data_IF_559661242475
#
_entry.id   IF_559661242475
#
_cell.length_a   1.000
_cell.length_b   1.000
_cell.length_c   1.000
_cell.angle_alpha   90.00
_cell.angle_beta   90.00
_cell.angle_gamma   90.00
#
_symmetry.space_group_name_H-M   'P 1'
#
loop_
_entity.id
_entity.type
_entity.pdbx_description
1 polymer ?
#
# COMPACT_ATOMS: atom_id res chain seq x y z
N UNK A 1 -28.30 7.62 60.78
CA UNK A 1 -27.25 6.46 60.11
C UNK A 1 -25.85 7.46 60.27
N UNK A 2 -24.74 6.31 60.80
CA UNK A 2 -23.64 6.77 61.22
C UNK A 2 -23.00 7.21 60.05
N UNK A 3 -22.07 8.37 59.98
CA UNK A 3 -21.18 9.01 58.99
C UNK A 3 -20.32 8.08 58.89
N UNK A 4 -19.49 7.59 58.30
CA UNK A 4 -18.11 6.84 58.15
C UNK A 4 -17.17 7.76 58.45
N UNK A 5 -16.45 7.97 59.54
CA UNK A 5 -14.97 8.59 59.63
C UNK A 5 -14.29 8.03 59.15
N UNK A 6 -13.38 9.12 58.26
CA UNK A 6 -11.90 9.20 57.23
C UNK A 6 -10.91 8.53 58.75
N UNK A 7 -10.11 7.33 58.59
CA UNK A 7 -9.33 6.87 59.24
C UNK A 7 -7.91 7.17 58.70
N UNK A 8 -6.98 8.09 58.49
CA UNK A 8 -5.80 8.19 57.99
C UNK A 8 -5.17 7.12 57.87
N UNK A 9 -4.61 5.96 58.71
CA UNK A 9 -3.80 5.06 59.18
C UNK A 9 -3.81 3.57 58.55
N UNK A 10 -4.98 3.22 57.24
CA UNK A 10 -5.23 1.97 56.57
C UNK A 10 -4.04 2.07 55.02
N UNK A 11 -3.48 0.80 54.99
CA UNK A 11 -2.35 0.87 53.60
C UNK A 11 -3.45 1.01 52.21
N UNK A 12 -2.70 1.29 51.15
CA UNK A 12 -3.41 1.59 49.96
C UNK A 12 -4.44 0.75 49.44
N UNK A 13 -4.69 -0.57 49.94
CA UNK A 13 -5.19 -2.15 49.48
C UNK A 13 -6.47 -1.68 50.29
N UNK A 14 -6.85 -0.88 51.33
CA UNK A 14 -7.91 -1.03 52.71
C UNK A 14 -8.77 -0.33 51.95
N UNK A 15 -8.37 1.09 51.18
CA UNK A 15 -9.02 2.35 50.68
C UNK A 15 -9.86 2.07 49.74
N UNK A 16 -9.83 0.84 48.65
CA UNK A 16 -10.36 0.38 47.45
C UNK A 16 -11.54 0.09 48.29
N UNK A 17 -12.79 0.33 47.33
CA UNK A 17 -13.96 -0.12 48.04
C UNK A 17 -14.28 -1.39 47.21
N UNK A 18 -15.05 -2.17 47.92
CA UNK A 18 -15.18 -3.84 48.08
C UNK A 18 -15.69 -3.75 45.83
N UNK A 19 -16.82 -2.57 45.81
CA UNK A 19 -16.98 -3.03 44.21
C UNK A 19 -16.04 -2.63 43.04
N UNK A 20 -14.93 -1.87 43.90
CA UNK A 20 -13.60 -1.74 42.70
C UNK A 20 -13.10 -2.72 42.56
N UNK A 21 -12.29 -3.20 44.24
CA UNK A 21 -12.04 -4.40 44.03
C UNK A 21 -12.42 -5.91 42.75
N UNK A 22 -13.63 -5.91 43.37
CA UNK A 22 -15.00 -7.01 42.51
C UNK A 22 -14.31 -6.61 41.00
N UNK A 23 -14.32 -5.83 40.85
CA UNK A 23 -14.73 -5.15 39.35
C UNK A 23 -13.02 -5.61 38.74
N UNK A 24 -12.05 -5.44 39.02
CA UNK A 24 -10.97 -5.39 38.69
C UNK A 24 -10.35 -7.09 38.61
N UNK A 25 -11.11 -7.64 39.43
CA UNK A 25 -10.69 -9.30 39.97
C UNK A 25 -11.99 -10.04 38.24
N UNK A 26 -12.64 -9.44 38.24
CA UNK A 26 -13.45 -9.82 37.16
C UNK A 26 -13.31 -9.19 35.58
N UNK A 27 -12.09 -8.51 35.42
CA UNK A 27 -11.58 -8.27 34.51
C UNK A 27 -10.60 -9.16 33.62
N UNK A 28 -11.14 -9.37 32.22
CA UNK A 28 -10.22 -10.64 31.84
C UNK A 28 -8.81 -9.41 31.74
N UNK A 29 -7.59 -9.95 31.59
CA UNK A 29 -6.21 -9.08 31.01
C UNK A 29 -6.43 -8.18 29.68
N UNK A 30 -6.72 -7.45 30.02
CA UNK A 30 -6.41 -6.58 28.51
C UNK A 30 -5.19 -6.98 28.46
N UNK A 31 -4.31 -7.68 28.70
CA UNK A 31 -3.19 -8.18 27.53
C UNK A 31 -3.38 -8.75 26.20
N UNK A 32 -4.85 -9.44 26.49
CA UNK A 32 -5.18 -10.36 25.14
C UNK A 32 -6.50 -9.23 24.08
N UNK A 33 -6.45 -7.88 25.10
CA UNK A 33 -7.07 -7.11 24.18
C UNK A 33 -6.32 -5.80 23.43
N UNK A 34 -5.18 -6.25 23.72
CA UNK A 34 -4.07 -5.07 22.79
C UNK A 34 -4.21 -5.83 21.39
N UNK A 35 -4.69 -5.33 20.33
CA UNK A 35 -4.23 -5.86 18.90
C UNK A 35 -2.86 -5.68 18.44
N UNK A 36 -1.48 -6.30 19.08
CA UNK A 36 -0.51 -6.37 18.20
C UNK A 36 -0.35 -7.67 18.49
N UNK A 37 -1.03 -8.75 17.26
CA UNK A 37 -0.66 -9.53 17.71
C UNK A 37 0.40 -9.91 16.37
N UNK A 38 1.41 -10.87 16.64
CA UNK A 38 2.87 -11.50 15.54
C UNK A 38 1.88 -11.97 14.14
N UNK A 39 0.88 -12.71 14.36
CA UNK A 39 0.37 -13.02 13.37
C UNK A 39 -0.36 -11.79 12.37
N UNK A 40 -0.49 -10.73 12.61
CA UNK A 40 -0.46 -9.73 11.80
C UNK A 40 0.64 -9.07 10.57
N UNK A 41 2.01 -9.36 11.34
CA UNK A 41 3.05 -9.41 10.23
C UNK A 41 3.21 -10.53 9.19
N UNK A 42 3.26 -11.47 9.84
CA UNK A 42 3.43 -12.82 9.32
C UNK A 42 1.78 -12.35 7.45
N UNK A 43 1.01 -12.35 8.00
CA UNK A 43 -0.28 -12.06 7.03
C UNK A 43 0.01 -10.93 6.23
N UNK A 44 1.14 -10.01 6.73
CA UNK A 44 0.96 -8.97 5.77
C UNK A 44 2.69 -9.48 5.09
N UNK A 45 3.72 -9.92 5.38
CA UNK A 45 4.71 -10.73 4.53
C UNK A 45 3.79 -11.66 3.00
N UNK A 46 3.08 -12.06 3.33
CA UNK A 46 2.44 -13.06 2.67
C UNK A 46 1.88 -12.49 1.48
N UNK A 47 0.98 -11.57 2.14
CA UNK A 47 0.13 -10.39 0.64
C UNK A 47 1.41 -9.72 -0.30
N UNK A 48 2.66 -9.31 0.57
CA UNK A 48 3.30 -8.49 -0.22
C UNK A 48 4.11 -9.54 -1.26
N UNK A 49 4.36 -10.44 -0.90
CA UNK A 49 5.03 -11.94 -1.84
C UNK A 49 3.94 -12.10 -2.79
N UNK A 50 2.23 -12.04 -2.49
CA UNK A 50 1.55 -12.29 -3.42
C UNK A 50 1.58 -11.21 -4.53
N UNK A 51 1.88 -9.98 -4.39
CA UNK A 51 1.34 -8.97 -4.72
C UNK A 51 3.17 -8.58 -5.82
N UNK A 52 4.00 -8.88 -5.46
CA UNK A 52 5.38 -9.22 -5.97
C UNK A 52 5.34 -10.01 -7.15
N UNK A 53 4.68 -11.40 -6.93
CA UNK A 53 4.93 -12.06 -7.66
C UNK A 53 4.21 -11.81 -9.12
N UNK A 54 2.49 -11.16 -8.82
CA UNK A 54 1.82 -10.68 -9.54
C UNK A 54 2.35 -9.61 -10.25
N UNK A 55 3.43 -8.74 -9.81
CA UNK A 55 4.15 -8.11 -10.52
C UNK A 55 4.89 -8.82 -11.68
N UNK A 56 5.63 -9.60 -11.45
CA UNK A 56 6.63 -10.18 -12.10
C UNK A 56 5.69 -11.20 -13.35
N UNK A 57 4.72 -11.51 -12.89
CA UNK A 57 4.00 -12.18 -14.18
C UNK A 57 3.34 -11.05 -14.70
N UNK A 58 3.19 -9.80 -14.79
CA UNK A 58 2.87 -8.82 -15.86
C UNK A 58 4.16 -8.50 -16.20
N UNK A 59 4.71 -8.61 -15.96
CA UNK A 59 6.07 -7.59 -16.52
C UNK A 59 6.68 -8.85 -17.45
N UNK A 60 6.58 -10.30 -16.64
CA UNK A 60 7.11 -11.16 -17.90
C UNK A 60 6.05 -11.41 -19.17
N UNK A 61 4.95 -11.21 -19.37
CA UNK A 61 3.93 -11.27 -20.05
C UNK A 61 4.31 -10.17 -21.47
N UNK A 62 5.04 -9.12 -20.71
CA UNK A 62 5.21 -8.09 -21.82
C UNK A 62 7.38 -8.27 -22.08
N UNK A 63 8.40 -8.94 -21.50
CA UNK A 63 9.81 -9.06 -21.41
C UNK A 63 10.22 -9.54 -22.87
N UNK A 64 9.32 -9.95 -23.71
CA UNK A 64 9.26 -10.75 -25.41
C UNK A 64 9.42 -9.32 -26.13
N UNK A 65 9.49 -7.68 -25.96
CA UNK A 65 9.48 -6.92 -26.69
C UNK A 65 11.22 -6.53 -26.73
N UNK A 66 11.54 -6.47 -27.85
CA UNK A 66 12.87 -5.56 -27.13
C UNK A 66 12.88 -4.23 -27.76
N UNK A 67 13.85 -4.21 -27.03
CA UNK A 67 14.31 -2.35 -26.65
C UNK A 67 14.52 -2.23 -28.10
N UNK A 68 14.09 -0.82 -28.59
CA UNK A 68 14.32 -0.17 -29.29
C UNK A 68 15.81 0.49 -28.92
N UNK A 69 16.88 0.80 -29.86
CA UNK A 69 17.98 1.29 -29.72
C UNK A 69 18.37 2.79 -29.47
N UNK A 70 17.15 3.15 -29.26
CA UNK A 70 17.22 5.09 -29.54
C UNK A 70 16.26 5.37 -28.54
N UNK A 71 16.32 6.34 -28.07
CA UNK A 71 15.26 7.45 -27.45
C UNK A 71 14.49 8.10 -28.18
N UNK A 72 13.39 7.97 -27.85
CA UNK A 72 11.92 8.64 -28.85
C UNK A 72 12.50 10.29 -29.08
N UNK A 73 13.02 11.07 -28.00
CA UNK A 73 13.04 12.85 -27.34
C UNK A 73 14.25 12.61 -28.00
N UNK A 74 15.36 12.33 -28.17
CA UNK A 74 16.86 12.76 -27.86
C UNK A 74 17.47 11.49 -29.15
N UNK A 75 17.42 11.05 -29.62
CA UNK A 75 17.66 9.66 -30.70
C UNK A 75 18.81 9.18 -29.45
N UNK A 76 19.62 9.79 -28.58
CA UNK A 76 20.37 8.88 -28.25
C UNK A 76 20.10 7.06 -28.01
N UNK A 77 21.41 6.62 -27.70
CA UNK A 77 21.18 4.88 -27.82
C UNK A 77 20.15 4.65 -25.96
N UNK A 78 19.14 4.25 -25.94
CA UNK A 78 18.40 4.35 -24.90
C UNK A 78 19.02 2.64 -24.47
N UNK A 79 19.84 3.03 -23.19
CA UNK A 79 20.34 2.25 -22.23
C UNK A 79 19.25 1.69 -21.51
N UNK A 80 19.48 1.45 -20.30
CA UNK A 80 18.49 1.16 -19.10
C UNK A 80 18.19 2.17 -18.45
N UNK A 81 16.62 2.46 -19.03
CA UNK A 81 15.72 3.04 -18.62
C UNK A 81 14.71 2.72 -17.98
N UNK A 82 14.51 3.70 -16.90
CA UNK A 82 13.05 2.86 -16.27
C UNK A 82 12.17 2.90 -16.44
N UNK A 83 11.73 3.32 -17.48
CA UNK A 83 10.33 3.96 -18.41
C UNK A 83 10.47 2.98 -19.30
N UNK A 84 11.47 2.20 -19.50
CA UNK A 84 11.42 0.81 -20.57
C UNK A 84 11.52 -0.45 -19.88
N UNK A 85 11.63 -0.43 -18.66
CA UNK A 85 11.63 -1.53 -17.88
C UNK A 85 10.39 -1.86 -16.87
N UNK A 86 9.97 -0.61 -17.09
CA UNK A 86 8.31 -0.59 -16.18
C UNK A 86 6.96 -0.47 -17.35
N UNK A 87 7.18 0.26 -18.14
CA UNK A 87 6.07 0.81 -18.91
C UNK A 87 6.60 0.29 -20.27
N UNK A 88 7.69 0.08 -20.59
CA UNK A 88 8.26 -0.03 -22.35
C UNK A 88 7.65 1.05 -22.99
N UNK A 89 7.87 2.47 -22.37
CA UNK A 89 7.91 3.55 -22.90
C UNK A 89 9.74 3.84 -23.40
N UNK A 90 9.91 4.11 -24.82
CA UNK A 90 10.97 4.42 -25.38
C UNK A 90 11.95 5.46 -25.04
N UNK A 91 12.16 5.82 -23.65
CA UNK A 91 12.56 7.57 -23.34
C UNK A 91 13.46 7.46 -22.47
N UNK A 92 14.58 7.79 -22.56
CA UNK A 92 15.51 7.50 -21.21
C UNK A 92 15.17 8.28 -20.41
N UNK A 93 16.25 8.49 -18.98
CA UNK A 93 15.65 9.05 -17.96
C UNK A 93 15.82 10.56 -17.64
N UNK A 94 16.84 10.92 -18.84
CA UNK A 94 17.12 12.44 -18.87
C UNK A 94 16.35 12.87 -20.09
N UNK A 95 15.09 12.23 -20.46
CA UNK A 95 13.95 13.05 -21.15
C UNK A 95 12.80 12.56 -20.56
N UNK A 96 12.83 11.94 -19.68
CA UNK A 96 11.49 11.59 -18.77
C UNK A 96 10.85 13.39 -18.20
N UNK A 97 9.57 13.24 -17.93
CA UNK A 97 9.08 14.19 -17.46
C UNK A 97 7.99 13.90 -16.91
N UNK A 98 8.23 14.09 -15.63
CA UNK A 98 7.59 13.46 -14.54
C UNK A 98 5.97 14.90 -14.27
N UNK A 99 5.87 15.53 -14.52
CA UNK A 99 4.78 16.74 -14.82
C UNK A 99 3.92 16.38 -15.96
N UNK A 100 4.52 16.42 -17.56
CA UNK A 100 3.90 16.49 -18.76
C UNK A 100 3.40 15.11 -19.54
N UNK A 101 4.05 14.48 -20.06
CA UNK A 101 3.73 13.09 -21.06
C UNK A 101 4.25 12.05 -20.35
N UNK A 102 5.26 11.91 -18.96
CA UNK A 102 5.67 10.90 -18.64
C UNK A 102 5.09 10.83 -17.06
N UNK A 103 4.04 11.72 -17.16
CA UNK A 103 3.24 11.68 -15.61
C UNK A 103 2.88 10.32 -15.22
N UNK A 104 2.84 9.81 -13.89
CA UNK A 104 1.98 8.54 -13.61
C UNK A 104 0.98 9.12 -12.54
N UNK A 105 -0.12 8.04 -13.25
CA UNK A 105 -1.51 8.35 -12.98
C UNK A 105 -1.73 7.53 -11.65
N UNK A 106 -2.66 7.68 -10.84
CA UNK A 106 -3.21 6.53 -9.81
C UNK A 106 -4.39 6.04 -10.70
N UNK A 107 -5.28 4.87 -10.67
CA UNK A 107 -6.25 4.04 -11.48
C UNK A 107 -7.44 4.65 -11.28
N UNK A 108 -7.83 5.44 -10.13
CA UNK A 108 -8.51 6.41 -9.44
C UNK A 108 -8.15 7.79 -10.56
N UNK A 109 -7.17 8.26 -10.86
CA UNK A 109 -7.04 9.45 -11.33
C UNK A 109 -7.25 8.97 -13.29
N UNK A 110 -6.94 8.18 -13.36
CA UNK A 110 -7.15 7.75 -15.04
C UNK A 110 -8.65 7.64 -15.18
N UNK A 111 -9.40 6.87 -14.37
CA UNK A 111 -10.90 6.84 -14.93
C UNK A 111 -11.48 8.50 -14.44
N UNK A 112 -11.34 9.49 -13.85
CA UNK A 112 -11.81 10.25 -13.69
C UNK A 112 -11.18 11.30 -14.44
N UNK A 113 -9.97 11.53 -14.82
CA UNK A 113 -9.34 12.41 -15.97
C UNK A 113 -10.22 12.00 -17.14
N UNK A 114 -9.82 10.16 -17.99
CA UNK A 114 -10.23 9.93 -19.14
C UNK A 114 -11.67 9.39 -19.16
N UNK A 115 -12.41 9.35 -18.02
CA UNK A 115 -13.51 8.39 -18.41
C UNK A 115 -13.82 7.56 -18.37
N UNK A 116 -12.39 6.47 -18.05
CA UNK A 116 -12.63 5.21 -18.37
C UNK A 116 -12.78 4.15 -17.57
N UNK A 117 -13.75 3.24 -18.10
CA UNK A 117 -14.00 2.33 -16.77
C UNK A 117 -13.15 1.26 -16.41
N UNK A 118 -13.63 0.48 -15.53
CA UNK A 118 -12.29 -1.04 -14.81
C UNK A 118 -12.40 -1.79 -16.32
N UNK A 119 -13.41 -2.22 -16.69
CA UNK A 119 -12.88 -2.95 -17.88
C UNK A 119 -12.35 -2.12 -19.09
N UNK A 120 -12.38 -1.30 -19.44
CA UNK A 120 -11.47 -0.69 -20.45
C UNK A 120 -10.07 -0.72 -20.03
N UNK A 121 -9.88 -0.76 -18.32
CA UNK A 121 -8.27 -0.76 -18.14
C UNK A 121 -7.53 -2.10 -17.62
N UNK A 122 -8.67 -3.16 -17.45
CA UNK A 122 -8.01 -5.18 -17.47
C UNK A 122 -8.41 -5.56 -18.48
N UNK A 123 -9.30 -5.38 -19.10
CA UNK A 123 -9.68 -6.22 -20.11
C UNK A 123 -9.21 -5.97 -21.59
N UNK A 124 -8.94 -5.04 -22.40
CA UNK A 124 -8.58 -4.03 -23.06
C UNK A 124 -7.04 -4.71 -23.62
N UNK A 125 -6.74 -5.55 -24.69
CA UNK A 125 -5.89 -6.18 -25.49
C UNK A 125 -4.97 -4.78 -26.17
N UNK A 126 -3.46 -4.66 -26.47
CA UNK A 126 -2.84 -5.41 -25.28
C UNK A 126 -3.51 -4.64 -24.17
N UNK A 127 -2.37 -5.52 -23.02
CA UNK A 127 -3.10 -4.91 -21.40
C UNK A 127 -2.49 -3.52 -21.10
N UNK A 128 -2.87 -2.79 -20.11
CA UNK A 128 -1.78 -1.73 -19.90
C UNK A 128 -1.26 -1.78 -18.90
N UNK A 129 0.43 -1.66 -19.03
CA UNK A 129 0.87 -1.91 -18.01
C UNK A 129 1.18 -1.12 -16.97
N UNK A 130 1.37 -1.58 -15.43
CA UNK A 130 1.04 -0.10 -14.19
C UNK A 130 2.02 -0.77 -13.43
N UNK A 131 2.36 0.07 -12.44
CA UNK A 131 3.22 0.13 -11.50
C UNK A 131 2.35 -0.11 -9.96
N UNK A 132 2.54 -1.28 -9.62
CA UNK A 132 2.39 -1.48 -7.98
C UNK A 132 2.93 -1.09 -7.13
N UNK A 133 2.42 -0.11 -6.46
CA UNK A 133 2.91 0.71 -5.17
C UNK A 133 1.67 0.18 -3.66
N UNK A 134 2.56 0.18 -2.45
CA UNK A 134 1.29 0.25 -1.46
C UNK A 134 0.52 1.72 -1.23
N UNK A 135 -0.58 1.47 -0.83
CA UNK A 135 -1.67 2.72 -0.75
C UNK A 135 -0.76 3.61 0.37
N UNK A 136 -0.49 4.71 -0.05
CA UNK A 136 -0.32 5.68 1.40
C UNK A 136 -1.53 5.66 1.89
N UNK A 137 -2.85 5.24 1.91
CA UNK A 137 -3.37 5.53 2.92
C UNK A 137 -3.43 4.41 4.12
N UNK A 138 -3.19 3.71 3.81
CA UNK A 138 -3.36 2.50 4.39
C UNK A 138 -2.71 1.25 3.75
N UNK A 139 -0.86 0.79 4.39
CA UNK A 139 -0.67 -0.34 3.62
C UNK A 139 -1.14 -1.19 3.69
N UNK A 140 -1.69 -1.94 4.78
CA UNK A 140 -3.19 -2.93 4.78
C UNK A 140 -3.87 -3.27 3.47
N UNK A 141 -4.40 -1.93 3.18
CA UNK A 141 -5.19 -2.09 1.90
C UNK A 141 -4.67 -2.39 -0.22
N UNK A 142 -5.40 -2.55 -0.74
CA UNK A 142 -4.99 -2.82 -1.64
C UNK A 142 -3.96 -2.33 -2.46
N UNK A 143 -2.74 -3.26 -2.78
CA UNK A 143 -1.77 -1.89 -3.62
C UNK A 143 -2.62 -0.77 -4.76
N UNK A 144 -2.17 -0.16 -5.47
CA UNK A 144 -2.46 1.33 -5.72
C UNK A 144 -1.92 1.07 -7.15
N UNK A 145 -2.62 0.90 -8.21
CA UNK A 145 -1.95 0.52 -9.33
C UNK A 145 -1.44 2.55 -9.75
N UNK A 146 -0.49 2.67 -10.90
CA UNK A 146 0.07 3.63 -11.30
C UNK A 146 0.27 3.47 -12.58
N UNK A 147 -0.36 4.18 -13.59
CA UNK A 147 -0.93 4.12 -14.92
C UNK A 147 0.22 4.98 -15.99
N UNK A 148 1.14 5.39 -16.76
CA UNK A 148 1.76 6.50 -17.48
C UNK A 148 0.80 6.89 -18.18
N UNK A 149 0.54 8.63 -18.27
CA UNK A 149 -0.40 9.21 -18.76
C UNK A 149 -0.07 9.07 -20.40
N UNK A 150 0.92 8.89 -21.15
CA UNK A 150 1.03 8.38 -22.42
C UNK A 150 0.60 7.28 -22.84
N UNK A 151 0.00 6.48 -22.02
CA UNK A 151 -0.20 5.13 -22.75
C UNK A 151 -1.35 5.47 -22.67
#
# INVERSE_FOLDING_TARGET
MPKRGYNPSASEEDKIPIVEKLYRENQESDAVGGGFCDDDDEVQERREQISEMRQKRADAIHSSIKAPDNCEKCDKLLMDSWLWERYNCPVCDACRDDKGEHKLLARTEVKTTYLLKDCDLDLRKPPLRYWAKKNPHNPRYGDMKLYLKCQ
#
